data_IF_803529842391
#
_entry.id   IF_803529842391
#
_cell.length_a   1.000
_cell.length_b   1.000
_cell.length_c   1.000
_cell.angle_alpha   90.00
_cell.angle_beta   90.00
_cell.angle_gamma   90.00
#
_symmetry.space_group_name_H-M   'P 1'
#
loop_
_entity.id
_entity.type
_entity.pdbx_description
1 polymer ?
#
# COMPACT_ATOMS: atom_id res chain seq x y z
N UNK A 1 -24.91 86.94 -10.70
CA UNK A 1 -24.86 85.04 -11.55
C UNK A 1 -23.73 84.56 -10.66
N UNK A 2 -24.30 83.20 -9.59
CA UNK A 2 -24.10 82.44 -8.72
C UNK A 2 -23.92 81.45 -9.73
N UNK A 3 -23.00 80.83 -9.85
CA UNK A 3 -22.11 79.25 -9.75
C UNK A 3 -22.39 78.48 -8.39
N UNK A 4 -23.49 77.45 -8.82
CA UNK A 4 -23.24 76.43 -8.01
C UNK A 4 -23.00 75.64 -8.22
N UNK A 5 -21.71 75.04 -7.28
CA UNK A 5 -20.86 73.35 -7.38
C UNK A 5 -21.63 72.63 -6.79
N UNK A 6 -21.52 71.46 -7.15
CA UNK A 6 -22.10 70.12 -6.70
C UNK A 6 -20.94 69.39 -6.12
N UNK A 7 -20.71 68.66 -5.67
CA UNK A 7 -19.64 68.03 -5.32
C UNK A 7 -20.38 66.53 -4.98
N UNK A 8 -19.69 66.27 -5.49
CA UNK A 8 -20.22 64.57 -5.64
C UNK A 8 -19.55 63.41 -4.84
N UNK A 9 -20.04 63.20 -4.36
CA UNK A 9 -19.26 61.94 -3.13
C UNK A 9 -19.45 60.68 -3.71
N UNK A 10 -18.79 60.00 -4.06
CA UNK A 10 -17.70 58.90 -4.25
C UNK A 10 -18.17 57.62 -3.16
N UNK A 11 -19.45 57.29 -3.18
CA UNK A 11 -19.08 55.68 -2.04
C UNK A 11 -17.87 54.53 -2.41
N UNK A 12 -16.74 54.52 -1.96
CA UNK A 12 -15.95 53.19 -2.27
C UNK A 12 -16.72 52.03 -1.51
N UNK A 13 -17.21 50.73 -2.34
CA UNK A 13 -17.08 49.35 -1.37
C UNK A 13 -16.29 49.22 -1.35
N UNK A 14 -15.70 49.04 -0.53
CA UNK A 14 -14.38 47.71 0.09
C UNK A 14 -15.10 46.61 -0.47
N UNK A 15 -15.01 45.51 -1.05
CA UNK A 15 -15.13 44.76 -1.50
C UNK A 15 -14.06 43.77 -0.67
N UNK A 16 -14.16 43.20 0.58
CA UNK A 16 -13.34 42.12 1.58
C UNK A 16 -13.36 40.79 0.48
N UNK A 17 -12.33 40.10 0.09
CA UNK A 17 -12.03 38.66 -0.34
C UNK A 17 -11.74 38.47 0.80
N UNK A 18 -13.34 37.36 1.09
CA UNK A 18 -12.94 36.04 2.00
C UNK A 18 -12.44 35.11 1.31
N UNK A 19 -11.30 34.54 2.63
CA UNK A 19 -9.97 34.03 1.71
C UNK A 19 -10.76 32.42 2.14
N UNK A 20 -11.48 31.52 1.39
CA UNK A 20 -11.53 30.49 1.76
C UNK A 20 -10.82 29.53 2.20
N UNK A 21 -10.69 29.23 3.62
CA UNK A 21 -9.95 28.04 3.97
C UNK A 21 -10.25 26.83 3.38
N UNK A 22 -10.16 26.29 2.25
CA UNK A 22 -10.75 25.06 2.10
C UNK A 22 -10.25 23.75 3.13
N UNK A 23 -10.92 23.29 3.85
CA UNK A 23 -10.47 22.05 5.04
C UNK A 23 -9.94 21.33 4.09
N UNK A 24 -8.39 20.87 4.31
CA UNK A 24 -7.70 19.62 4.15
C UNK A 24 -8.52 18.29 4.57
N UNK A 25 -9.16 17.86 3.35
CA UNK A 25 -10.07 16.54 3.29
C UNK A 25 -9.28 15.45 3.94
N UNK A 26 -9.39 15.26 5.68
CA UNK A 26 -8.74 13.99 5.72
C UNK A 26 -9.07 12.66 5.43
N UNK A 27 -8.29 12.00 4.29
CA UNK A 27 -8.28 11.17 3.19
C UNK A 27 -7.98 9.64 3.82
N UNK A 28 -7.44 9.12 5.21
CA UNK A 28 -6.61 8.52 6.37
C UNK A 28 -7.27 7.00 5.60
N UNK A 29 -8.94 6.75 5.52
CA UNK A 29 -9.54 5.62 5.61
C UNK A 29 -10.21 4.88 4.18
N UNK A 30 -10.14 6.02 3.16
CA UNK A 30 -10.39 5.78 1.85
C UNK A 30 -9.99 5.14 0.79
N UNK A 31 -8.91 5.48 1.32
CA UNK A 31 -7.65 5.52 0.06
C UNK A 31 -7.03 3.82 -0.23
N UNK A 32 -7.02 2.87 0.53
CA UNK A 32 -6.58 1.48 0.42
C UNK A 32 -7.76 0.88 -0.18
N UNK A 33 -7.94 1.10 -1.79
CA UNK A 33 -8.20 -0.21 -2.26
C UNK A 33 -8.01 -1.16 -2.54
N UNK A 34 -7.95 -2.15 -1.23
CA UNK A 34 -7.87 -3.70 -0.76
C UNK A 34 -8.12 -4.64 -2.16
N UNK A 35 -6.95 -5.42 -2.77
CA UNK A 35 -7.59 -6.56 -3.85
C UNK A 35 -8.17 -7.37 -2.36
N UNK A 36 -9.17 -7.78 -3.13
CA UNK A 36 -10.13 -9.11 -2.60
C UNK A 36 -9.70 -10.55 -3.55
N UNK A 37 -9.12 -11.36 -2.97
CA UNK A 37 -8.75 -12.55 -3.74
C UNK A 37 -10.14 -13.39 -3.87
N UNK A 38 -10.42 -13.36 -5.05
CA UNK A 38 -11.61 -14.68 -5.56
C UNK A 38 -11.85 -15.81 -4.59
N UNK A 39 -12.31 -16.36 -4.69
CA UNK A 39 -12.34 -18.26 -4.01
C UNK A 39 -11.48 -18.86 -4.49
N UNK A 40 -10.79 -19.44 -3.70
CA UNK A 40 -9.47 -20.00 -3.74
C UNK A 40 -8.04 -19.25 -3.61
N UNK A 41 -8.47 -18.08 -3.16
CA UNK A 41 -7.21 -16.97 -2.69
C UNK A 41 -5.95 -17.08 -3.67
N UNK A 42 -6.59 -16.96 -4.63
CA UNK A 42 -5.28 -16.80 -5.84
C UNK A 42 -5.36 -15.51 -6.48
N UNK A 43 -4.44 -14.56 -6.92
CA UNK A 43 -4.97 -13.58 -7.44
C UNK A 43 -3.58 -13.24 -9.15
N UNK A 44 -4.19 -12.81 -10.19
CA UNK A 44 -3.14 -12.84 -11.16
C UNK A 44 -3.78 -13.75 -12.67
N UNK A 45 -3.15 -13.84 -13.29
CA UNK A 45 -3.59 -14.50 -14.79
C UNK A 45 -2.55 -16.04 -15.02
N UNK A 46 -2.62 -16.24 -16.09
CA UNK A 46 -1.91 -17.53 -16.45
C UNK A 46 -0.43 -17.49 -16.79
N UNK A 47 -0.07 -16.50 -16.58
CA UNK A 47 1.63 -16.10 -16.12
C UNK A 47 2.38 -16.31 -14.73
N UNK A 48 1.42 -15.76 -13.68
CA UNK A 48 2.13 -15.46 -12.61
C UNK A 48 0.87 -14.96 -11.72
N UNK A 49 0.91 -15.86 -10.50
CA UNK A 49 -0.53 -15.88 -9.58
C UNK A 49 0.35 -15.83 -7.87
N UNK A 50 -0.13 -15.23 -6.95
CA UNK A 50 0.20 -14.55 -6.17
C UNK A 50 -0.93 -15.44 -5.18
N UNK A 51 -0.85 -15.95 -4.22
CA UNK A 51 -1.79 -16.80 -3.10
C UNK A 51 -2.28 -15.46 -2.05
N UNK A 52 -3.52 -14.87 -1.99
CA UNK A 52 -3.88 -13.68 -1.04
C UNK A 52 -4.76 -14.66 0.20
N UNK A 53 -4.43 -15.27 0.51
CA UNK A 53 -5.17 -16.44 1.81
C UNK A 53 -6.25 -15.37 3.00
N UNK A 54 -5.54 -13.85 3.06
CA UNK A 54 -7.17 -13.46 3.61
C UNK A 54 -8.10 -12.53 3.53
N UNK A 55 -8.91 -12.43 4.02
CA UNK A 55 -10.23 -11.98 4.29
C UNK A 55 -9.69 -10.49 4.08
N UNK A 56 -10.84 -10.01 3.45
CA UNK A 56 -10.74 -8.40 3.43
C UNK A 56 -9.69 -7.90 2.31
N UNK A 57 -8.79 -8.37 2.26
CA UNK A 57 -7.45 -8.08 1.54
C UNK A 57 -6.72 -7.14 2.80
N UNK A 58 -6.52 -7.94 3.92
CA UNK A 58 -5.47 -7.45 5.22
C UNK A 58 -4.60 -8.58 5.15
N UNK A 59 -3.44 -8.10 5.84
CA UNK A 59 -2.30 -8.49 6.37
C UNK A 59 -2.19 -8.20 7.95
N UNK A 60 -2.77 -9.17 9.02
CA UNK A 60 -2.88 -8.52 9.96
C UNK A 60 -1.93 -9.41 10.86
N UNK A 61 -1.29 -8.68 10.73
CA UNK A 61 0.15 -8.77 12.66
C UNK A 61 0.26 -8.72 13.75
N UNK A 62 -0.24 -10.31 14.53
CA UNK A 62 -1.06 -9.74 16.02
C UNK A 62 0.00 -11.02 16.89
N UNK A 63 -0.05 -10.94 18.29
CA UNK A 63 0.26 -12.10 19.08
C UNK A 63 0.12 -13.32 18.75
N UNK A 64 0.55 -14.12 18.41
CA UNK A 64 0.38 -15.55 18.29
C UNK A 64 -0.31 -16.00 17.01
N UNK A 65 0.07 -14.98 15.89
CA UNK A 65 -0.61 -14.83 14.87
C UNK A 65 0.12 -15.10 13.66
N UNK A 66 0.34 -15.50 12.28
CA UNK A 66 0.93 -15.85 11.39
C UNK A 66 2.19 -14.52 10.94
N UNK A 67 3.47 -14.60 10.63
CA UNK A 67 4.35 -13.64 10.08
C UNK A 67 5.57 -13.52 11.34
N UNK A 68 6.34 -12.25 11.11
CA UNK A 68 7.24 -12.37 12.33
C UNK A 68 7.95 -10.69 11.97
N UNK A 69 8.36 -10.22 13.04
CA UNK A 69 8.90 -8.98 13.11
C UNK A 69 10.37 -9.03 13.14
N UNK A 70 11.28 -8.37 12.24
CA UNK A 70 12.18 -8.36 12.17
C UNK A 70 13.34 -7.22 13.03
N UNK A 71 14.89 -7.39 13.22
CA UNK A 71 15.37 -6.43 14.31
C UNK A 71 15.22 -5.27 14.33
N UNK A 72 14.63 -4.73 13.22
CA UNK A 72 14.65 -3.42 12.62
C UNK A 72 12.92 -2.55 12.67
N UNK A 73 12.45 -4.14 13.25
CA UNK A 73 10.91 -3.31 13.48
C UNK A 73 9.82 -3.91 12.06
N UNK A 74 10.23 -3.73 10.83
CA UNK A 74 9.54 -4.29 9.82
C UNK A 74 8.96 -5.93 9.97
N UNK A 75 7.78 -5.75 9.37
CA UNK A 75 6.65 -6.91 9.52
C UNK A 75 6.74 -8.02 8.50
N UNK A 76 7.21 -8.82 8.17
CA UNK A 76 7.41 -10.12 7.39
C UNK A 76 6.33 -11.25 7.30
N UNK A 77 5.84 -11.45 6.22
CA UNK A 77 5.10 -12.69 6.04
C UNK A 77 5.30 -13.72 4.75
N UNK A 78 5.12 -14.76 5.26
CA UNK A 78 5.12 -15.60 3.71
C UNK A 78 3.89 -15.43 2.89
N UNK A 79 4.53 -15.37 1.26
CA UNK A 79 3.34 -15.19 0.00
C UNK A 79 3.85 -16.88 -0.66
N UNK A 80 2.76 -17.34 -1.05
CA UNK A 80 2.73 -18.43 -2.31
C UNK A 80 3.02 -17.61 -3.86
N UNK A 81 3.46 -17.78 -4.69
CA UNK A 81 3.70 -17.96 -5.75
C UNK A 81 3.31 -19.19 -6.99
N UNK A 82 2.76 -18.82 -8.24
CA UNK A 82 2.44 -19.50 -8.90
C UNK A 82 3.28 -19.27 -10.19
N UNK A 83 4.06 -19.44 -11.03
CA UNK A 83 5.14 -19.14 -12.05
C UNK A 83 4.91 -20.38 -12.83
N UNK A 84 4.04 -20.04 -14.15
CA UNK A 84 3.89 -20.82 -15.34
C UNK A 84 4.93 -20.54 -16.24
N UNK A 85 5.01 -19.30 -16.47
CA UNK A 85 6.19 -19.02 -16.90
C UNK A 85 7.52 -19.21 -16.26
N UNK A 86 9.00 -19.34 -17.43
CA UNK A 86 10.13 -19.86 -16.97
C UNK A 86 10.57 -18.36 -16.35
N UNK A 87 11.17 -18.43 -15.21
CA UNK A 87 12.04 -17.00 -15.14
C UNK A 87 12.34 -16.92 -12.96
N UNK A 88 13.56 -15.55 -12.88
CA UNK A 88 13.45 -15.55 -11.74
C UNK A 88 11.84 -14.38 -11.36
N UNK A 89 11.39 -14.69 -10.25
CA UNK A 89 10.63 -13.50 -9.62
C UNK A 89 11.13 -12.66 -8.74
N UNK A 90 11.06 -11.91 -9.34
CA UNK A 90 11.24 -10.50 -8.27
C UNK A 90 10.02 -9.69 -7.74
N UNK A 91 10.11 -9.03 -6.54
CA UNK A 91 9.41 -9.02 -6.09
C UNK A 91 9.80 -7.26 -4.96
N UNK A 92 8.54 -6.18 -5.62
CA UNK A 92 8.54 -5.00 -5.34
C UNK A 92 7.29 -4.44 -4.55
N UNK A 93 7.51 -3.38 -3.93
CA UNK A 93 6.02 -2.33 -3.40
C UNK A 93 6.54 -1.18 -2.61
N UNK A 94 5.38 -0.72 -2.87
CA UNK A 94 5.50 0.81 -2.18
C UNK A 94 3.96 0.97 -1.39
N UNK A 95 4.64 1.80 0.00
CA UNK A 95 3.50 2.42 0.41
C UNK A 95 2.70 3.18 -0.21
N UNK A 96 1.05 2.96 -0.37
CA UNK A 96 0.13 4.16 -0.71
C UNK A 96 -0.03 5.64 -0.11
N UNK A 97 -0.58 5.17 1.19
CA UNK A 97 -0.65 5.85 1.99
C UNK A 97 0.22 6.88 3.20
N UNK A 98 1.44 7.05 2.95
CA UNK A 98 2.41 7.35 3.51
C UNK A 98 3.45 7.66 3.12
N UNK A 99 4.85 8.16 3.21
CA UNK A 99 6.05 8.00 3.18
C UNK A 99 6.84 6.68 3.89
N UNK A 100 7.39 5.75 3.62
CA UNK A 100 8.14 5.09 3.61
C UNK A 100 8.93 3.63 2.72
N UNK A 101 10.19 3.31 3.45
CA UNK A 101 11.12 2.60 2.72
C UNK A 101 10.39 1.92 1.58
N UNK A 102 11.37 1.62 0.52
CA UNK A 102 10.21 0.40 -0.03
C UNK A 102 10.63 -0.70 0.43
N UNK A 103 9.74 -1.95 -0.08
CA UNK A 103 9.53 -2.69 0.29
C UNK A 103 10.54 -3.88 0.66
N UNK A 104 11.06 -4.97 1.00
CA UNK A 104 11.77 -5.80 1.35
C UNK A 104 11.30 -7.50 0.70
N UNK A 105 11.63 -8.36 -0.21
CA UNK A 105 11.42 -9.49 -0.48
C UNK A 105 12.64 -10.79 -0.41
N UNK A 106 12.43 -11.60 0.12
CA UNK A 106 13.03 -12.58 0.12
C UNK A 106 13.14 -13.85 -0.55
N UNK A 107 13.21 -13.55 -1.80
CA UNK A 107 13.12 -14.75 -2.91
C UNK A 107 13.96 -15.91 -3.05
N UNK A 108 13.74 -16.81 -2.55
CA UNK A 108 14.95 -18.41 -1.71
C UNK A 108 14.98 -18.92 -3.27
N UNK A 109 16.31 -19.52 -3.11
CA UNK A 109 16.41 -20.02 -4.40
C UNK A 109 16.08 -21.60 -4.38
N UNK A 110 16.46 -22.53 -5.11
CA UNK A 110 15.95 -24.03 -4.75
C UNK A 110 14.33 -24.71 -5.24
N UNK A 111 13.58 -23.33 -5.92
CA UNK A 111 12.69 -23.88 -6.06
C UNK A 111 12.91 -23.61 -8.04
N UNK A 112 12.34 -24.48 -8.64
CA UNK A 112 12.52 -24.78 -10.16
C UNK A 112 12.32 -23.48 -10.61
N UNK A 113 12.40 -23.48 -11.91
CA UNK A 113 12.36 -22.61 -13.05
C UNK A 113 10.98 -21.78 -13.35
N UNK A 114 9.70 -22.59 -12.71
CA UNK A 114 8.18 -22.28 -12.53
C UNK A 114 7.28 -23.31 -11.81
N UNK A 115 6.39 -22.97 -11.36
CA UNK A 115 5.91 -23.60 -10.40
C UNK A 115 5.30 -23.02 -9.30
N UNK A 116 5.18 -23.47 -8.22
CA UNK A 116 5.29 -22.83 -6.84
C UNK A 116 6.17 -22.22 -5.98
N UNK A 117 6.42 -21.42 -5.46
CA UNK A 117 7.68 -20.77 -5.07
C UNK A 117 7.00 -19.54 -3.87
N UNK A 118 7.71 -20.49 -2.45
CA UNK A 118 7.50 -19.42 -1.39
C UNK A 118 8.28 -18.67 -1.42
N UNK A 119 8.09 -17.47 -0.83
CA UNK A 119 8.90 -16.21 -0.97
C UNK A 119 8.44 -15.55 0.97
N UNK A 120 8.99 -14.98 1.23
CA UNK A 120 8.72 -13.46 2.29
C UNK A 120 9.01 -12.60 2.47
N UNK A 121 7.75 -11.32 2.30
CA UNK A 121 7.21 -9.96 1.57
C UNK A 121 7.40 -9.26 2.97
N UNK A 122 8.76 -8.52 3.16
CA UNK A 122 8.51 -7.47 4.33
C UNK A 122 8.27 -6.11 4.30
N UNK A 123 7.39 -5.92 4.97
CA UNK A 123 7.04 -4.24 4.98
C UNK A 123 7.50 -3.79 5.98
N UNK A 124 8.40 -2.72 5.45
CA UNK A 124 9.03 -1.85 6.85
C UNK A 124 8.30 -0.98 7.94
N UNK A 125 6.52 -0.12 7.13
CA UNK A 125 5.78 -0.24 8.15
C UNK A 125 4.27 -0.34 8.13
N UNK A 126 3.33 -0.41 9.29
CA UNK A 126 2.03 -0.92 8.59
C UNK A 126 1.81 0.42 7.78
N UNK A 127 0.24 -0.29 6.95
CA UNK A 127 -0.47 0.91 5.89
C UNK A 127 -0.97 0.38 4.85
N UNK A 128 -1.40 0.90 3.65
CA UNK A 128 -1.46 0.83 2.56
C UNK A 128 -0.32 0.30 1.67
N UNK A 129 -0.29 -0.84 0.86
CA UNK A 129 0.91 -1.10 0.65
C UNK A 129 0.46 -2.04 -1.09
N UNK A 130 0.90 -1.34 -2.30
CA UNK A 130 1.19 -1.53 -3.44
C UNK A 130 1.92 -2.80 -3.88
N UNK A 131 1.94 -4.03 -4.07
CA UNK A 131 3.09 -4.61 -3.76
C UNK A 131 2.70 -5.22 -5.42
N UNK A 132 3.93 -5.56 -6.27
CA UNK A 132 4.02 -5.94 -7.71
C UNK A 132 5.20 -7.45 -7.47
N UNK A 133 5.05 -8.58 -8.17
CA UNK A 133 5.42 -9.48 -8.54
C UNK A 133 5.76 -10.24 -10.34
N UNK A 134 6.92 -10.03 -10.87
CA UNK A 134 7.32 -10.02 -11.42
C UNK A 134 8.24 -11.58 -11.82
N UNK A 135 8.05 -12.02 -13.35
CA UNK A 135 8.63 -13.19 -13.98
C UNK A 135 8.65 -13.00 -15.18
N UNK A 136 10.39 -13.16 -16.23
CA UNK A 136 9.83 -12.64 -17.25
C UNK A 136 8.99 -11.27 -17.68
N UNK A 137 8.03 -11.51 -18.89
CA UNK A 137 7.04 -10.95 -19.31
C UNK A 137 5.98 -10.63 -18.27
N UNK A 138 5.46 -11.88 -17.43
CA UNK A 138 4.56 -11.84 -16.92
C UNK A 138 4.54 -11.34 -15.46
N UNK A 139 3.34 -10.46 -14.67
CA UNK A 139 3.00 -9.64 -13.82
C UNK A 139 2.03 -9.83 -13.16
N UNK A 140 2.03 -9.47 -11.57
CA UNK A 140 0.86 -9.44 -10.77
C UNK A 140 0.82 -8.30 -9.86
N UNK A 141 -0.22 -7.46 -9.63
CA UNK A 141 -0.32 -6.32 -8.92
C UNK A 141 -1.42 -6.63 -8.39
N UNK A 142 -1.08 -6.10 -7.05
CA UNK A 142 -2.32 -5.89 -5.86
C UNK A 142 -2.00 -5.15 -4.78
N UNK A 143 -3.17 -4.96 -4.09
CA UNK A 143 -3.25 -3.64 -2.95
C UNK A 143 -3.29 -4.76 -1.70
N UNK A 144 -3.13 -4.55 -0.40
CA UNK A 144 -3.48 -5.01 0.63
C UNK A 144 -2.79 -3.66 1.88
N UNK A 145 -3.35 -4.12 2.88
CA UNK A 145 -3.30 -3.56 4.40
C UNK A 145 -2.80 -3.65 5.03
N UNK A 146 -1.53 -3.58 5.45
CA UNK A 146 -0.98 -3.86 6.57
C UNK A 146 -1.06 -3.53 7.88
N UNK A 147 -1.75 -4.51 8.55
CA UNK A 147 -2.05 -4.24 10.09
C UNK A 147 -1.60 -4.57 11.45
N UNK A 148 -0.74 -4.13 11.86
CA UNK A 148 -0.29 -4.58 13.26
C UNK A 148 -0.73 -4.23 14.76
N UNK A 149 -1.41 -5.49 15.44
CA UNK A 149 -1.98 -5.38 16.58
C UNK A 149 -0.99 -5.54 17.71
N UNK A 150 -0.66 -4.62 19.04
CA UNK A 150 0.05 -4.73 20.15
C UNK A 150 1.46 -5.09 19.46
N UNK A 151 2.08 -5.79 20.07
CA UNK A 151 3.94 -5.74 19.37
C UNK A 151 3.78 -6.97 18.11
N UNK A 152 2.52 -7.09 17.92
CA UNK A 152 2.61 -8.25 16.50
C UNK A 152 3.01 -9.77 16.86
N UNK A 153 3.56 -10.21 15.72
CA UNK A 153 4.08 -11.69 15.95
C UNK A 153 4.93 -12.12 17.20
N UNK A 154 4.72 -12.86 17.84
CA UNK A 154 5.62 -13.29 19.05
C UNK A 154 7.17 -14.00 18.60
N UNK A 155 6.86 -14.34 17.22
CA UNK A 155 7.85 -14.37 16.66
C UNK A 155 8.55 -13.33 16.12
N UNK A 156 10.14 -13.59 16.14
CA UNK A 156 10.94 -12.21 15.74
C UNK A 156 11.99 -13.50 15.00
N UNK A 157 12.13 -13.02 13.94
CA UNK A 157 13.37 -13.52 12.83
C UNK A 157 14.56 -12.65 13.03
N UNK A 158 15.99 -12.83 13.20
CA UNK A 158 16.89 -12.32 13.27
C UNK A 158 17.45 -12.20 11.58
N UNK A 159 18.67 -11.39 11.45
CA UNK A 159 19.47 -11.68 10.10
C UNK A 159 20.27 -12.50 10.78
#
# INVERSE_FOLDING_TARGET
MTALAMVAIGLQLLSGAVSGVTPAQSTTAEQCAVTVAPPGGEVGDSGLRVVIGWPNGEVVFRPGGPGFVTNDGALGMKFGWYRDVRGRLTIEGRRLDGDSPPLRSEVNNGYGESGFQATYVIFPTPGCWEVTGRVADASVTFITRVVKIGDGPTWHRGR
#
